data_IF_513987202961
#
_entry.id   IF_513987202961
#
_cell.length_a   1.000
_cell.length_b   1.000
_cell.length_c   1.000
_cell.angle_alpha   90.00
_cell.angle_beta   90.00
_cell.angle_gamma   90.00
#
_symmetry.space_group_name_H-M   'P 1'
#
loop_
_entity.id
_entity.type
_entity.pdbx_description
1 polymer ?
#
# COMPACT_ATOMS: atom_id res chain seq x y z
N UNK A 1 -18.42 -9.03 -1.37
CA UNK A 1 -19.29 -10.01 0.10
C UNK A 1 -19.49 -11.33 -1.01
N UNK A 2 -20.14 -11.41 -2.78
CA UNK A 2 -20.37 -12.42 -2.60
C UNK A 2 -19.23 -13.38 -2.76
N UNK A 3 -17.90 -12.62 -3.43
CA UNK A 3 -17.14 -13.44 -3.75
C UNK A 3 -16.28 -14.25 -2.87
N UNK A 4 -15.81 -13.58 -1.68
CA UNK A 4 -15.25 -13.73 -0.55
C UNK A 4 -15.88 -14.33 0.87
N UNK A 5 -17.49 -14.40 0.65
CA UNK A 5 -18.06 -14.43 1.71
C UNK A 5 -18.27 -13.76 3.12
N UNK A 6 -17.35 -12.81 3.05
CA UNK A 6 -17.02 -11.92 3.66
C UNK A 6 -18.30 -10.96 4.32
N UNK A 7 -18.87 -10.14 5.26
CA UNK A 7 -19.49 -9.00 5.70
C UNK A 7 -19.10 -8.21 5.70
N UNK A 8 -19.54 -6.69 5.97
CA UNK A 8 -19.12 -5.58 5.46
C UNK A 8 -17.96 -5.02 6.11
N UNK A 9 -18.12 -5.27 8.17
CA UNK A 9 -17.53 -5.04 9.17
C UNK A 9 -15.73 -6.16 8.81
N UNK A 10 -15.93 -6.88 8.12
CA UNK A 10 -14.51 -7.95 7.94
C UNK A 10 -14.32 -7.09 6.55
N UNK A 11 -14.75 -6.78 5.48
CA UNK A 11 -13.77 -6.30 4.33
C UNK A 11 -13.26 -5.17 4.34
N UNK A 12 -14.31 -3.85 5.79
CA UNK A 12 -13.32 -3.05 6.40
C UNK A 12 -12.52 -3.23 7.22
N UNK A 13 -11.99 -4.46 8.15
CA UNK A 13 -10.97 -4.65 9.01
C UNK A 13 -10.08 -5.12 8.03
N UNK A 14 -10.25 -6.04 7.01
CA UNK A 14 -9.35 -6.58 5.83
C UNK A 14 -8.53 -5.03 5.12
N UNK A 15 -9.06 -4.04 4.91
CA UNK A 15 -8.63 -3.00 4.01
C UNK A 15 -8.16 -2.16 4.91
N UNK A 16 -8.52 -1.77 5.70
CA UNK A 16 -7.93 -0.92 7.24
C UNK A 16 -6.41 -1.31 7.97
N UNK A 17 -6.62 -2.95 8.32
CA UNK A 17 -5.38 -3.71 8.98
C UNK A 17 -4.64 -4.02 8.26
N UNK A 18 -5.29 -4.81 7.11
CA UNK A 18 -4.48 -6.12 6.45
C UNK A 18 -3.59 -5.97 5.24
N UNK A 19 -4.30 -4.66 4.43
CA UNK A 19 -3.79 -3.69 3.19
C UNK A 19 -2.59 -3.20 3.03
N UNK A 20 -2.60 -2.26 2.32
CA UNK A 20 -1.54 -0.77 1.98
C UNK A 20 0.02 -2.02 1.98
N UNK A 21 0.91 -1.56 2.59
CA UNK A 21 2.21 -1.46 2.55
C UNK A 21 2.29 -3.32 2.89
N UNK A 22 1.36 -3.53 3.68
CA UNK A 22 1.32 -4.67 4.87
C UNK A 22 1.03 -5.95 4.01
N UNK A 23 -0.26 -5.50 2.88
CA UNK A 23 -0.63 -6.22 2.23
C UNK A 23 0.24 -6.67 0.78
N UNK A 24 1.05 -6.18 0.57
CA UNK A 24 1.95 -6.05 -0.41
C UNK A 24 2.85 -6.60 -0.30
N UNK A 25 3.88 -5.87 0.67
CA UNK A 25 5.14 -6.53 1.19
C UNK A 25 4.73 -7.73 1.83
N UNK A 26 3.72 -8.35 2.44
CA UNK A 26 3.25 -9.66 3.34
C UNK A 26 4.50 -9.97 4.70
N UNK A 27 5.09 -8.58 4.89
CA UNK A 27 5.64 -8.66 6.07
C UNK A 27 5.21 -7.85 7.25
N UNK A 28 5.64 -6.58 6.76
CA UNK A 28 5.44 -4.98 7.69
C UNK A 28 4.54 -4.12 7.12
N UNK A 29 3.83 -3.33 7.54
CA UNK A 29 3.62 -2.07 7.85
C UNK A 29 4.42 -0.86 7.66
N UNK A 30 5.75 -1.15 8.14
CA UNK A 30 6.67 -0.43 8.23
C UNK A 30 7.42 0.31 7.59
N UNK A 31 7.69 1.59 7.15
CA UNK A 31 8.51 1.81 5.80
C UNK A 31 9.90 1.26 5.86
N UNK A 32 10.02 1.36 7.11
CA UNK A 32 12.06 1.12 7.26
C UNK A 32 12.22 -0.19 7.42
N UNK A 33 11.38 -1.26 8.34
CA UNK A 33 11.59 -2.34 8.06
C UNK A 33 11.60 -2.91 6.19
N UNK A 34 10.23 -2.47 5.50
CA UNK A 34 10.35 -2.67 4.56
C UNK A 34 11.72 -2.27 3.50
N UNK A 35 12.24 -0.92 3.88
CA UNK A 35 13.20 -0.82 2.91
C UNK A 35 14.44 -1.76 3.76
N UNK A 36 14.37 -2.17 4.28
CA UNK A 36 15.63 -3.11 4.90
C UNK A 36 15.49 -4.16 4.03
N UNK A 37 13.99 -4.72 4.00
CA UNK A 37 13.93 -6.12 3.16
C UNK A 37 13.79 -5.64 1.73
N UNK A 38 13.76 -4.66 1.29
CA UNK A 38 13.85 -4.94 -0.02
C UNK A 38 15.33 -4.76 -0.32
N UNK A 39 16.45 -4.05 0.56
CA UNK A 39 17.85 -4.23 0.21
C UNK A 39 18.45 -5.69 0.68
N UNK A 40 17.75 -6.35 1.46
CA UNK A 40 18.00 -7.95 1.64
C UNK A 40 17.81 -8.55 -0.03
N UNK A 41 16.90 -8.08 -1.05
CA UNK A 41 16.28 -8.47 -2.16
C UNK A 41 14.97 -9.10 -2.09
N UNK A 42 14.41 -8.23 -0.78
CA UNK A 42 12.93 -9.40 -0.93
C UNK A 42 12.32 -8.40 -2.30
N UNK A 43 11.51 -9.31 -3.28
CA UNK A 43 10.88 -8.90 -4.44
C UNK A 43 9.96 -8.26 -3.89
N UNK A 44 8.82 -8.67 -2.82
CA UNK A 44 7.32 -8.46 -2.14
C UNK A 44 7.69 -6.53 -1.44
N UNK A 45 8.85 -6.79 -0.99
CA UNK A 45 9.55 -5.27 -0.49
C UNK A 45 9.26 -4.36 -1.22
N UNK A 46 10.11 -4.66 -2.12
CA UNK A 46 10.81 -3.60 -3.42
C UNK A 46 9.48 -3.70 -3.84
N UNK A 47 8.67 -4.40 -4.20
CA UNK A 47 7.32 -4.06 -5.29
C UNK A 47 5.92 -3.37 -4.15
N UNK A 48 6.45 -3.19 -2.89
CA UNK A 48 5.68 -2.08 -1.54
C UNK A 48 6.26 -0.76 -1.55
N UNK A 49 7.67 -0.56 -2.07
CA UNK A 49 7.96 0.71 -2.09
C UNK A 49 7.90 1.40 -3.71
N UNK A 50 7.98 0.53 -4.82
CA UNK A 50 7.37 1.05 -6.01
C UNK A 50 6.00 1.26 -6.17
N UNK A 51 5.11 0.73 -5.52
CA UNK A 51 3.62 0.99 -5.54
C UNK A 51 3.52 2.60 -4.53
N UNK A 52 4.02 2.55 -3.72
CA UNK A 52 4.47 3.56 -2.80
C UNK A 52 4.16 4.58 -3.46
N UNK A 53 5.31 4.52 -3.40
CA UNK A 53 6.36 5.60 -4.60
C UNK A 53 4.97 6.46 -5.88
N UNK A 54 4.86 5.26 -6.87
CA UNK A 54 3.75 5.84 -7.97
C UNK A 54 2.62 6.38 -6.99
N UNK A 55 1.62 5.78 -6.24
CA UNK A 55 0.59 6.92 -5.61
C UNK A 55 0.78 7.81 -4.92
N UNK A 56 1.98 8.21 -4.36
CA UNK A 56 2.72 9.48 -3.87
C UNK A 56 2.75 10.44 -4.77
N UNK A 57 3.25 9.89 -6.05
CA UNK A 57 4.03 11.20 -7.00
C UNK A 57 2.09 11.18 -8.08
N UNK A 58 1.79 10.66 -8.08
CA UNK A 58 0.59 10.52 -9.07
C UNK A 58 -0.61 11.66 -8.12
N UNK A 59 -0.42 11.38 -6.50
CA UNK A 59 -1.68 12.19 -6.35
C UNK A 59 -0.88 13.55 -6.21
N UNK A 60 0.34 13.62 -6.02
CA UNK A 60 1.10 15.33 -5.87
C UNK A 60 0.73 15.92 -7.05
N UNK A 61 0.80 15.18 -8.21
CA UNK A 61 0.53 15.66 -9.81
C UNK A 61 -0.77 16.12 -9.46
N UNK A 62 -1.74 15.01 -9.46
CA UNK A 62 -3.28 16.03 -9.41
C UNK A 62 -3.77 16.49 -8.53
N UNK A 63 -3.01 16.87 -7.21
CA UNK A 63 -2.98 17.85 -6.66
C UNK A 63 -2.53 19.13 -6.65
N UNK A 64 -1.40 19.46 -7.90
CA UNK A 64 -0.80 20.49 -8.25
C UNK A 64 -2.42 21.03 -8.77
N UNK A 65 -2.51 20.48 -9.95
CA UNK A 65 -3.80 20.90 -10.84
C UNK A 65 -5.07 21.54 -9.75
N UNK A 66 -5.27 21.15 -8.96
CA UNK A 66 -6.35 21.52 -7.81
C UNK A 66 -6.24 22.83 -7.01
N UNK A 67 -4.53 23.15 -6.70
CA UNK A 67 -4.35 24.17 -6.12
C UNK A 67 -3.85 25.24 -7.28
N UNK A 68 -3.53 24.85 -8.22
CA UNK A 68 -3.61 26.28 -9.63
C UNK A 68 -4.83 27.07 -9.92
N UNK A 69 -5.88 26.43 -9.33
CA UNK A 69 -7.31 26.95 -10.09
C UNK A 69 -8.34 27.94 -8.89
#
# INVERSE_FOLDING_TARGET
MEKTGKNAEEVLNTLNKESGLLGISGTSSDLRDIIDEAKEGKERAQLALDVFAFVFINTLVHTQHVCMV
#
